data_IF_204124066382
#
_entry.id   IF_204124066382
#
_cell.length_a   1.000
_cell.length_b   1.000
_cell.length_c   1.000
_cell.angle_alpha   90.00
_cell.angle_beta   90.00
_cell.angle_gamma   90.00
#
_symmetry.space_group_name_H-M   'P 1'
#
loop_
_entity.id
_entity.type
_entity.pdbx_description
1 polymer ?
#
# COMPACT_ATOMS: atom_id res chain seq x y z
N UNK A 1 16.40 73.89 17.44
CA UNK A 1 16.00 72.65 17.74
C UNK A 1 14.00 72.42 17.12
N UNK A 2 14.29 71.71 16.45
CA UNK A 2 12.70 71.01 15.34
C UNK A 2 13.12 70.57 14.53
N UNK A 3 14.04 70.42 13.78
CA UNK A 3 14.33 69.74 12.08
C UNK A 3 15.37 68.56 12.29
N UNK A 4 15.75 67.81 13.71
CA UNK A 4 16.60 66.75 13.55
C UNK A 4 16.10 65.28 13.62
N UNK A 5 14.82 65.37 14.15
CA UNK A 5 13.93 64.17 14.39
C UNK A 5 13.50 63.16 13.18
N UNK A 6 13.50 63.96 12.17
CA UNK A 6 12.96 63.76 11.31
C UNK A 6 13.81 62.91 10.28
N UNK A 7 14.80 62.27 10.36
CA UNK A 7 16.22 61.82 9.59
C UNK A 7 16.71 60.53 10.02
N UNK A 8 16.03 60.35 11.40
CA UNK A 8 16.74 58.70 12.01
C UNK A 8 15.59 58.03 11.71
N UNK A 9 14.62 58.18 11.09
CA UNK A 9 13.68 57.04 10.61
C UNK A 9 13.70 56.15 9.07
N UNK A 10 14.41 56.40 8.52
CA UNK A 10 14.46 56.05 6.98
C UNK A 10 15.82 55.19 7.22
N UNK A 11 16.43 54.80 7.95
CA UNK A 11 17.59 53.89 7.96
C UNK A 11 17.51 52.69 8.62
N UNK A 12 16.81 52.19 9.21
CA UNK A 12 16.42 51.09 9.86
C UNK A 12 15.45 50.29 9.00
N UNK A 13 15.01 50.46 7.72
CA UNK A 13 14.03 49.42 7.21
C UNK A 13 14.19 48.59 6.37
N UNK A 14 16.04 48.93 6.25
CA UNK A 14 16.64 48.20 5.11
C UNK A 14 17.47 46.98 5.42
N UNK A 15 17.50 46.69 6.45
CA UNK A 15 18.63 45.24 7.26
C UNK A 15 17.58 44.17 7.65
N UNK A 16 16.27 44.38 7.71
CA UNK A 16 15.56 42.93 7.85
C UNK A 16 15.04 42.12 6.55
N UNK A 17 16.04 42.53 5.70
CA UNK A 17 15.49 41.29 4.60
C UNK A 17 16.95 40.28 3.78
N UNK A 18 17.42 40.34 5.14
CA UNK A 18 18.24 38.95 4.54
C UNK A 18 18.33 37.70 5.84
N UNK A 19 17.00 37.62 6.61
CA UNK A 19 16.18 36.19 7.03
C UNK A 19 15.64 35.70 6.32
N UNK A 20 15.19 35.37 4.94
CA UNK A 20 14.65 34.31 4.52
C UNK A 20 15.54 33.11 4.45
N UNK A 21 15.48 32.71 5.96
CA UNK A 21 16.34 31.29 6.61
C UNK A 21 16.36 30.65 4.78
N UNK A 22 17.49 30.69 4.53
CA UNK A 22 17.86 28.83 3.96
C UNK A 22 17.13 28.00 4.44
N UNK A 23 16.13 27.49 4.29
CA UNK A 23 16.18 25.83 4.66
C UNK A 23 16.83 25.29 3.98
N UNK A 24 17.88 24.54 4.87
CA UNK A 24 18.65 23.41 4.25
C UNK A 24 17.50 22.58 3.20
N UNK A 25 18.42 22.23 1.98
CA UNK A 25 17.64 21.10 1.54
C UNK A 25 17.68 19.85 1.97
N UNK A 26 16.92 19.67 2.81
CA UNK A 26 16.47 18.40 3.10
C UNK A 26 15.52 17.91 2.40
N UNK A 27 15.95 16.63 1.62
CA UNK A 27 14.91 15.66 1.43
C UNK A 27 13.91 15.72 1.82
N UNK A 28 12.61 16.23 1.49
CA UNK A 28 10.97 16.23 2.47
C UNK A 28 11.19 14.65 2.20
N UNK A 29 10.75 13.89 3.82
CA UNK A 29 10.36 12.58 4.04
C UNK A 29 10.05 12.02 3.10
N UNK A 30 10.17 10.54 2.44
CA UNK A 30 9.53 10.24 1.81
C UNK A 30 7.93 9.87 2.24
N UNK A 31 7.11 9.71 1.16
CA UNK A 31 5.95 9.73 1.21
C UNK A 31 5.55 8.31 1.99
N UNK A 32 4.80 8.12 3.01
CA UNK A 32 4.44 6.84 3.71
C UNK A 32 3.90 5.79 2.64
N UNK A 33 3.11 5.89 1.87
CA UNK A 33 2.70 5.26 0.78
C UNK A 33 3.70 4.56 -0.19
N UNK A 34 5.25 5.34 -0.63
CA UNK A 34 5.83 5.39 -1.17
C UNK A 34 7.36 4.29 -0.51
N UNK A 35 6.98 4.23 0.48
CA UNK A 35 8.04 3.58 2.04
C UNK A 35 7.19 1.81 2.02
N UNK A 36 6.10 2.32 1.91
CA UNK A 36 5.20 0.94 1.88
C UNK A 36 5.14 -0.10 0.66
N UNK A 37 5.00 0.43 -0.56
CA UNK A 37 5.02 0.40 -2.08
C UNK A 37 6.80 -0.48 -2.02
N UNK A 38 7.73 -0.23 -1.82
CA UNK A 38 8.66 -0.35 -2.02
C UNK A 38 9.16 -2.09 -0.61
N UNK A 39 8.30 -1.86 -0.12
CA UNK A 39 7.98 -2.91 1.22
C UNK A 39 7.11 -3.96 -0.04
N UNK A 40 6.27 -4.03 -0.24
CA UNK A 40 5.17 -4.69 -1.13
C UNK A 40 5.88 -5.25 -2.17
N UNK A 41 6.01 -4.61 -3.09
CA UNK A 41 6.78 -4.32 -4.32
C UNK A 41 7.81 -5.69 -4.68
N UNK A 42 7.35 -6.89 -3.96
CA UNK A 42 7.76 -8.32 -4.28
C UNK A 42 7.11 -8.89 -5.01
N UNK A 43 7.52 -10.42 -4.92
CA UNK A 43 7.24 -11.71 -5.34
C UNK A 43 7.38 -12.56 -3.78
N UNK A 44 5.74 -12.69 -3.48
CA UNK A 44 5.72 -13.33 -2.35
C UNK A 44 5.24 -14.52 -2.34
N UNK A 45 5.97 -15.87 -2.01
CA UNK A 45 5.99 -17.02 -1.88
C UNK A 45 4.86 -17.36 -1.12
N UNK A 46 4.40 -18.52 -1.17
CA UNK A 46 2.69 -18.37 0.33
C UNK A 46 3.62 -19.65 1.52
N UNK A 47 3.21 -19.15 2.04
CA UNK A 47 4.04 -19.80 3.36
C UNK A 47 2.74 -20.72 4.28
N UNK A 48 1.17 -20.24 4.41
CA UNK A 48 0.11 -20.85 5.37
C UNK A 48 -1.02 -19.60 4.62
N UNK A 49 -2.00 -20.71 4.43
CA UNK A 49 -3.40 -20.27 4.37
C UNK A 49 -4.29 -20.84 4.92
N UNK A 50 -5.18 -20.22 5.61
CA UNK A 50 -6.46 -20.61 6.33
C UNK A 50 -7.89 -19.71 5.90
N UNK A 51 -8.92 -20.89 5.95
CA UNK A 51 -10.23 -19.90 5.40
C UNK A 51 -11.22 -20.49 6.60
N UNK A 52 -11.94 -19.44 7.24
CA UNK A 52 -12.69 -19.96 8.73
C UNK A 52 -12.16 -20.61 9.39
N UNK A 53 -10.45 -20.22 9.63
CA UNK A 53 -9.85 -20.78 11.00
C UNK A 53 -9.39 -22.66 10.46
N UNK A 54 -9.97 -22.80 9.37
CA UNK A 54 -9.43 -23.68 8.39
C UNK A 54 -8.40 -24.51 7.61
N UNK A 55 -7.14 -24.58 8.05
CA UNK A 55 -6.12 -24.83 7.07
C UNK A 55 -6.51 -25.54 5.72
N UNK A 56 -5.88 -24.62 4.64
CA UNK A 56 -5.82 -24.89 3.60
C UNK A 56 -4.22 -24.97 2.70
N UNK A 57 -3.39 -24.55 3.46
CA UNK A 57 -1.94 -24.87 3.21
C UNK A 57 -1.68 -25.75 1.97
N UNK A 58 -2.14 -26.62 1.84
CA UNK A 58 -1.82 -27.56 0.97
C UNK A 58 -2.85 -27.43 -0.43
N UNK A 59 -3.96 -26.53 -0.33
CA UNK A 59 -4.49 -26.38 -1.77
C UNK A 59 -3.86 -25.15 -2.75
N UNK A 60 -2.91 -24.85 -2.03
CA UNK A 60 -1.71 -23.14 -2.78
C UNK A 60 -0.78 -23.84 -2.96
N UNK A 61 -0.47 -25.04 -2.84
CA UNK A 61 0.66 -25.51 -3.48
C UNK A 61 1.43 -24.54 -4.40
N UNK A 62 2.75 -23.91 -4.14
CA UNK A 62 3.41 -23.43 -5.22
C UNK A 62 3.27 -22.05 -5.43
N UNK A 63 1.63 -21.92 -4.92
CA UNK A 63 0.75 -20.10 -4.72
C UNK A 63 2.61 -18.86 -4.67
N UNK A 64 1.67 -17.98 -5.51
CA UNK A 64 2.91 -16.90 -5.55
C UNK A 64 2.08 -15.38 -5.92
N UNK A 65 2.14 -14.51 -5.15
CA UNK A 65 1.38 -13.52 -5.41
C UNK A 65 2.42 -12.12 -5.74
N UNK A 66 3.06 -11.63 -6.99
CA UNK A 66 3.66 -10.82 -7.19
C UNK A 66 2.73 -9.28 -7.24
N UNK A 67 3.26 -8.51 -6.34
CA UNK A 67 2.75 -7.13 -6.23
C UNK A 67 3.95 -6.25 -7.23
N UNK A 68 3.63 -5.02 -7.71
CA UNK A 68 4.34 -4.57 -9.08
C UNK A 68 3.93 -3.68 -9.02
N UNK A 69 4.83 -2.46 -10.15
CA UNK A 69 4.26 -1.01 -10.54
C UNK A 69 5.16 -0.32 -10.39
N UNK A 70 5.45 1.37 -10.29
CA UNK A 70 5.85 2.45 -10.36
C UNK A 70 5.83 3.12 -9.26
N UNK A 71 6.42 3.41 -8.52
CA UNK A 71 6.20 3.92 -6.98
C UNK A 71 5.60 5.14 -7.15
N UNK A 72 4.78 6.01 -6.38
CA UNK A 72 4.07 7.07 -7.16
C UNK A 72 3.11 7.29 -7.94
N UNK A 73 2.91 6.54 -8.64
CA UNK A 73 1.53 6.07 -10.12
C UNK A 73 0.32 4.96 -9.82
N UNK A 74 -0.13 5.01 -8.66
CA UNK A 74 -1.02 4.30 -8.64
C UNK A 74 -2.08 4.69 -9.90
N UNK A 75 -2.90 2.87 -10.52
CA UNK A 75 -2.92 1.82 -9.95
C UNK A 75 -2.02 1.22 -9.65
N UNK A 76 -1.62 0.13 -8.92
CA UNK A 76 -0.12 -0.79 -9.01
C UNK A 76 -0.75 -2.34 -9.40
N UNK A 77 -0.20 -3.02 -9.77
CA UNK A 77 -0.20 -4.33 -10.62
C UNK A 77 -0.03 -5.39 -9.63
N UNK A 78 -0.97 -6.74 -9.26
CA UNK A 78 -0.72 -7.70 -9.15
C UNK A 78 -1.10 -8.80 -9.77
N UNK A 79 -0.28 -9.99 -9.50
CA UNK A 79 -0.23 -11.49 -10.62
C UNK A 79 -0.19 -12.33 -9.85
N UNK A 80 -0.95 -13.80 -9.89
CA UNK A 80 -1.05 -14.82 -8.93
C UNK A 80 -0.54 -15.78 -10.15
N UNK A 81 0.52 -17.31 -9.47
CA UNK A 81 0.65 -18.43 -10.03
C UNK A 81 0.51 -19.28 -9.73
N UNK A 82 0.05 -20.60 -10.29
CA UNK A 82 -0.22 -21.52 -8.93
C UNK A 82 -1.12 -21.90 -8.43
N UNK A 83 -2.43 -20.90 -8.08
CA UNK A 83 -3.44 -20.43 -7.57
C UNK A 83 -4.31 -22.30 -7.51
N UNK A 84 -5.27 -22.29 -6.71
CA UNK A 84 -5.93 -23.26 -7.07
C UNK A 84 -7.54 -22.96 -7.92
N UNK A 85 -8.03 -24.03 -8.56
CA UNK A 85 -9.23 -23.07 -9.66
C UNK A 85 -10.16 -22.52 -8.49
N UNK A 86 -10.64 -22.57 -8.00
CA UNK A 86 -11.46 -22.33 -6.45
C UNK A 86 -10.46 -21.40 -5.78
N UNK A 87 -10.53 -20.03 -5.45
CA UNK A 87 -9.60 -19.15 -5.25
C UNK A 87 -10.48 -18.05 -5.04
N UNK A 88 -10.10 -17.04 -3.76
CA UNK A 88 -10.57 -15.45 -4.00
C UNK A 88 -9.42 -14.57 -4.67
N UNK A 89 -8.22 -15.40 -4.88
CA UNK A 89 -7.59 -14.33 -6.32
C UNK A 89 -8.02 -14.47 -7.67
N UNK A 90 -7.76 -13.36 -8.39
CA UNK A 90 -7.73 -13.37 -9.61
C UNK A 90 -6.46 -13.93 -10.18
N UNK A 91 -6.32 -14.39 -11.42
CA UNK A 91 -5.37 -14.12 -12.07
C UNK A 91 -4.14 -13.09 -12.22
N UNK A 92 -4.90 -12.02 -12.22
CA UNK A 92 -3.90 -10.60 -11.93
C UNK A 92 -5.08 -9.31 -12.11
N UNK A 93 -4.70 -8.20 -11.71
CA UNK A 93 -5.97 -7.59 -11.68
C UNK A 93 -4.77 -6.10 -11.12
N UNK A 94 -5.43 -4.88 -10.21
CA UNK A 94 -4.59 -4.01 -9.66
C UNK A 94 -5.02 -3.70 -7.88
N UNK A 95 -3.96 -2.62 -7.51
CA UNK A 95 -4.35 -2.38 -6.34
C UNK A 95 -3.72 -1.44 -6.20
N UNK A 96 -4.81 -0.51 -5.25
CA UNK A 96 -4.37 1.08 -4.67
C UNK A 96 -4.38 0.82 -2.59
N UNK A 97 -3.98 1.85 -2.28
CA UNK A 97 -3.24 1.69 -1.13
C UNK A 97 -5.15 2.09 -0.48
N UNK A 98 -5.41 1.90 0.95
CA UNK A 98 -7.09 2.45 1.63
C UNK A 98 -6.24 3.80 2.33
N UNK A 99 -7.42 3.86 2.49
CA UNK A 99 -7.46 5.23 3.29
C UNK A 99 -6.34 4.84 4.21
N UNK A 100 -6.02 3.26 5.31
CA UNK A 100 -5.06 3.81 6.32
C UNK A 100 -3.62 2.49 5.46
N UNK A 101 -2.92 3.82 4.96
CA UNK A 101 -2.24 3.21 3.45
C UNK A 101 -0.62 2.36 4.62
N UNK A 102 -0.94 2.24 5.56
CA UNK A 102 0.09 1.43 6.32
C UNK A 102 -0.32 -0.01 6.80
N UNK A 103 -1.47 -0.53 6.57
CA UNK A 103 -2.38 -1.62 7.05
C UNK A 103 -3.70 -2.17 6.40
N UNK A 104 -3.66 -1.25 4.61
CA UNK A 104 -4.61 -1.78 3.68
C UNK A 104 -4.53 -1.26 2.83
N UNK A 105 -4.67 -2.14 1.65
CA UNK A 105 -5.06 -2.19 0.47
C UNK A 105 -6.48 -2.61 -0.13
N UNK A 106 -6.90 -1.47 -1.40
CA UNK A 106 -8.22 -1.81 -1.88
C UNK A 106 -7.71 -3.02 -3.07
N UNK A 107 -7.75 -3.89 -3.71
CA UNK A 107 -7.98 -4.43 -5.06
C UNK A 107 -8.92 -4.10 -5.79
N UNK A 108 -8.39 -4.11 -7.14
CA UNK A 108 -9.59 -3.90 -7.70
C UNK A 108 -10.43 -3.01 -7.56
N UNK A 109 -10.18 -1.71 -6.92
CA UNK A 109 -10.71 -0.66 -6.73
C UNK A 109 -11.37 -0.03 -7.76
N UNK A 110 -12.52 0.27 -7.88
CA UNK A 110 -13.66 0.88 -8.66
C UNK A 110 -14.08 -0.20 -9.58
N UNK A 111 -13.80 -1.42 -9.58
CA UNK A 111 -14.82 -2.50 -9.93
C UNK A 111 -15.60 -3.30 -9.26
N UNK A 112 -16.51 -4.12 -9.71
CA UNK A 112 -17.14 -5.45 -9.00
C UNK A 112 -16.35 -6.19 -7.96
N UNK A 113 -15.76 -6.23 -8.50
CA UNK A 113 -14.94 -7.20 -7.60
C UNK A 113 -13.46 -6.41 -6.49
N UNK A 114 -14.27 -5.30 -6.04
CA UNK A 114 -13.15 -4.59 -5.38
C UNK A 114 -13.53 -4.91 -4.03
N UNK A 115 -12.35 -5.42 -3.22
CA UNK A 115 -11.75 -5.97 -1.79
C UNK A 115 -10.75 -4.76 -1.25
N UNK A 116 -11.27 -4.84 -0.26
CA UNK A 116 -10.48 -4.15 1.08
C UNK A 116 -9.56 -5.20 1.75
N UNK A 117 -8.47 -5.29 1.52
CA UNK A 117 -7.35 -6.56 2.20
C UNK A 117 -6.70 -5.74 3.49
N UNK A 118 -6.35 -6.12 4.68
CA UNK A 118 -5.88 -5.60 5.61
C UNK A 118 -4.45 -6.42 5.64
N UNK A 119 -3.19 -5.79 5.73
CA UNK A 119 -2.14 -6.18 5.80
C UNK A 119 -1.05 -6.34 6.83
N UNK A 120 -0.67 -6.74 7.09
CA UNK A 120 0.88 -6.42 7.54
C UNK A 120 2.33 -7.03 6.80
N UNK A 121 3.46 -6.07 6.76
CA UNK A 121 4.91 -6.56 6.25
C UNK A 121 6.29 -6.33 6.58
N UNK A 122 6.84 -7.25 6.59
CA UNK A 122 7.98 -7.13 7.11
C UNK A 122 8.93 -7.08 5.82
N UNK A 123 10.45 -7.22 6.20
CA UNK A 123 11.26 -7.20 5.32
C UNK A 123 11.50 -8.47 4.55
N UNK A 124 10.84 -9.91 4.88
CA UNK A 124 10.92 -10.93 4.38
C UNK A 124 9.16 -11.85 4.73
N UNK A 125 8.28 -11.35 5.30
CA UNK A 125 6.97 -11.68 5.77
C UNK A 125 5.88 -11.18 4.74
N UNK A 126 4.67 -11.42 4.72
CA UNK A 126 3.27 -10.72 4.31
C UNK A 126 2.11 -11.13 4.74
N UNK A 127 1.41 -11.04 5.32
CA UNK A 127 0.18 -11.61 5.73
C UNK A 127 -0.77 -10.82 5.29
N UNK A 128 -1.94 -11.09 5.13
CA UNK A 128 -3.29 -10.60 4.70
C UNK A 128 -4.49 -11.29 4.87
N UNK A 129 -5.34 -10.44 4.99
CA UNK A 129 -6.51 -10.42 5.74
C UNK A 129 -7.24 -10.16 5.23
N UNK A 130 -9.02 -10.68 5.13
CA UNK A 130 -9.92 -10.11 4.47
C UNK A 130 -11.40 -11.38 4.50
N UNK A 131 -12.38 -10.38 4.21
CA UNK A 131 -13.61 -11.03 4.38
C UNK A 131 -14.12 -11.00 2.60
N UNK A 132 -13.92 -12.39 1.29
CA UNK A 132 -14.31 -12.15 0.73
C UNK A 132 -15.53 -12.81 0.25
N UNK A 133 -16.52 -12.07 -0.60
CA UNK A 133 -17.93 -12.46 -0.22
C UNK A 133 -18.78 -12.52 -1.88
N UNK A 134 -17.29 -12.66 -2.98
CA UNK A 134 -17.43 -12.85 -4.72
C UNK A 134 -17.61 -14.31 -4.72
N UNK A 135 -18.21 -14.21 -5.99
CA UNK A 135 -17.84 -15.91 -6.49
C UNK A 135 -16.27 -16.25 -6.56
N UNK A 136 -16.00 -17.60 -6.44
CA UNK A 136 -14.53 -18.17 -6.78
C UNK A 136 -14.68 -17.99 -8.02
N UNK A 137 -12.79 -17.97 -8.34
CA UNK A 137 -13.27 -17.32 -9.77
C UNK A 137 -13.14 -18.47 -11.08
N UNK A 138 -13.69 -19.85 -10.72
CA UNK A 138 -13.85 -20.50 -11.73
C UNK A 138 -15.71 -21.72 -10.97
N UNK A 139 -16.62 -20.49 -10.83
CA UNK A 139 -18.00 -20.32 -10.64
C UNK A 139 -18.87 -22.18 -9.29
N UNK A 140 -18.06 -22.10 -8.34
CA UNK A 140 -18.19 -22.75 -6.94
C UNK A 140 -18.49 -21.53 -6.00
N UNK A 141 -19.46 -21.21 -5.53
CA UNK A 141 -19.38 -19.81 -4.88
C UNK A 141 -19.53 -19.83 -3.06
N UNK A 142 -20.22 -21.24 -2.96
CA UNK A 142 -19.82 -21.41 -1.81
C UNK A 142 -18.91 -22.03 -0.73
N UNK A 143 -17.31 -22.36 -1.08
CA UNK A 143 -16.60 -22.37 -1.04
C UNK A 143 -15.52 -21.74 -0.07
N UNK A 144 -15.93 -20.87 -1.15
CA UNK A 144 -14.60 -19.63 -0.78
C UNK A 144 -14.74 -18.40 -0.07
N UNK A 145 -16.35 -18.40 0.23
CA UNK A 145 -17.00 -16.98 0.39
C UNK A 145 -16.58 -16.97 2.37
N UNK A 146 -16.36 -16.02 2.77
CA UNK A 146 -15.85 -15.80 4.03
C UNK A 146 -14.22 -15.44 4.45
N UNK A 147 -13.68 -14.98 5.61
CA UNK A 147 -12.58 -15.02 6.56
C UNK A 147 -11.11 -15.61 5.82
N UNK A 148 -10.45 -15.09 5.11
CA UNK A 148 -9.28 -15.89 4.43
C UNK A 148 -7.76 -14.89 5.60
N UNK A 149 -6.73 -15.85 5.46
CA UNK A 149 -6.01 -15.44 5.92
C UNK A 149 -4.82 -15.73 5.12
N UNK A 150 -3.73 -15.01 4.47
CA UNK A 150 -2.83 -15.84 3.61
C UNK A 150 -1.44 -14.97 4.32
N UNK A 151 -0.51 -15.70 4.52
CA UNK A 151 1.11 -15.53 4.89
C UNK A 151 2.38 -15.86 4.03
N UNK A 152 2.30 -15.05 3.97
CA UNK A 152 4.06 -15.21 2.64
C UNK A 152 5.07 -14.88 3.36
N UNK A 153 5.85 -15.40 2.34
CA UNK A 153 7.43 -15.18 2.96
C UNK A 153 8.28 -14.88 1.46
N UNK A 154 9.28 -14.38 1.11
CA UNK A 154 10.67 -14.20 0.19
C UNK A 154 11.06 -15.72 -0.26
#
# INVERSE_FOLDING_TARGET
MKILRAITLLAVAAVLSTYMGCKPKGSDPEPIADVQFDKLKKTWKISTVSFDGTDRTADYTGFQLVLGGTKGTPPFSYNTTARPALSPWKASGNWEFGSAVETQIIRDKGTVDELAVNYTVTESTLTLTFDFDGDGYTARTKEVQGPWIFTFTL
#
